data_IF_616066572738
#
_entry.id   IF_616066572738
#
_cell.length_a   1.000
_cell.length_b   1.000
_cell.length_c   1.000
_cell.angle_alpha   90.00
_cell.angle_beta   90.00
_cell.angle_gamma   90.00
#
_symmetry.space_group_name_H-M   'P 1'
#
loop_
_entity.id
_entity.type
_entity.pdbx_description
1 polymer ?
#
# COMPACT_ATOMS: atom_id res chain seq x y z
N UNK A 1 -43.28 -17.51 -2.01
CA UNK A 1 -41.68 -18.17 -1.98
C UNK A 1 -40.20 -17.45 -3.14
N UNK A 2 -40.77 -17.66 -4.11
CA UNK A 2 -39.91 -17.16 -5.41
C UNK A 2 -39.32 -15.98 -5.40
N UNK A 3 -40.47 -14.47 -5.53
CA UNK A 3 -39.78 -13.33 -5.24
C UNK A 3 -39.18 -13.08 -4.05
N UNK A 4 -39.32 -13.32 -2.86
CA UNK A 4 -38.68 -13.21 -1.78
C UNK A 4 -37.27 -13.84 -1.96
N UNK A 5 -36.96 -15.06 -2.62
CA UNK A 5 -35.43 -15.97 -2.88
C UNK A 5 -35.05 -15.36 -3.63
N UNK A 6 -35.47 -14.59 -4.83
CA UNK A 6 -34.84 -13.51 -5.86
C UNK A 6 -34.35 -12.28 -5.45
N UNK A 7 -35.08 -11.75 -3.93
CA UNK A 7 -34.74 -10.64 -3.99
C UNK A 7 -33.63 -10.61 -3.00
N UNK A 8 -33.80 -11.69 -2.00
CA UNK A 8 -32.16 -12.21 -1.23
C UNK A 8 -31.41 -12.08 -2.04
N UNK A 9 -31.13 -13.29 -2.96
CA UNK A 9 -30.29 -13.47 -4.44
C UNK A 9 -29.83 -12.22 -4.56
N UNK A 10 -30.38 -11.34 -5.17
CA UNK A 10 -30.21 -9.92 -5.47
C UNK A 10 -29.26 -8.70 -4.74
N UNK A 11 -29.88 -9.06 -3.42
CA UNK A 11 -29.29 -8.33 -2.72
C UNK A 11 -28.14 -8.73 -1.81
N UNK A 12 -27.86 -10.09 -1.42
CA UNK A 12 -26.85 -10.88 -1.67
C UNK A 12 -25.14 -10.84 -2.66
N UNK A 13 -25.73 -10.82 -4.03
CA UNK A 13 -24.81 -9.79 -5.14
C UNK A 13 -24.40 -8.73 -4.66
N UNK A 14 -25.61 -7.94 -4.53
CA UNK A 14 -24.87 -6.33 -4.28
C UNK A 14 -23.80 -6.37 -3.12
N UNK A 15 -24.37 -6.80 -2.13
CA UNK A 15 -23.00 -6.71 -1.02
C UNK A 15 -21.81 -7.52 -1.34
N UNK A 16 -22.09 -8.48 -1.98
CA UNK A 16 -20.65 -8.95 -2.24
C UNK A 16 -19.67 -8.44 -3.08
N UNK A 17 -20.71 -7.86 -4.26
CA UNK A 17 -20.23 -6.78 -5.01
C UNK A 17 -19.43 -5.88 -5.35
N UNK A 18 -20.13 -5.07 -3.94
CA UNK A 18 -19.19 -3.69 -2.95
C UNK A 18 -18.52 -4.03 -2.20
N UNK A 19 -18.82 -5.25 -1.56
CA UNK A 19 -17.25 -5.84 -0.71
C UNK A 19 -16.12 -5.90 -1.27
N UNK A 20 -16.17 -6.40 -2.32
CA UNK A 20 -15.49 -7.24 -3.42
C UNK A 20 -14.72 -5.91 -3.93
N UNK A 21 -14.77 -4.77 -4.84
CA UNK A 21 -15.12 -3.72 -4.93
C UNK A 21 -14.28 -2.45 -4.29
N UNK A 22 -14.84 -2.47 -2.65
CA UNK A 22 -13.77 -1.65 -1.75
C UNK A 22 -12.78 -2.62 -1.72
N UNK A 23 -12.89 -3.19 -1.45
CA UNK A 23 -11.70 -4.23 -0.38
C UNK A 23 -10.30 -4.29 -2.04
N UNK A 24 -10.86 -4.78 -2.79
CA UNK A 24 -9.92 -4.75 -4.21
C UNK A 24 -9.51 -3.44 -4.57
N UNK A 25 -9.91 -2.29 -4.22
CA UNK A 25 -10.20 -1.01 -4.60
C UNK A 25 -8.73 -0.43 -3.36
N UNK A 26 -9.20 -0.93 -1.80
CA UNK A 26 -8.41 -0.61 -1.27
C UNK A 26 -6.97 -1.01 -1.56
N UNK A 27 -6.80 -2.57 -1.46
CA UNK A 27 -5.66 -3.53 -1.59
C UNK A 27 -4.93 -3.56 -2.21
N UNK A 28 -5.21 -3.07 -3.65
CA UNK A 28 -4.16 -2.39 -5.08
C UNK A 28 -4.29 -1.04 -5.22
N UNK A 29 -4.59 -0.19 -3.93
CA UNK A 29 -4.27 1.44 -4.13
C UNK A 29 -2.88 1.44 -3.75
N UNK A 30 -2.27 2.70 -3.98
CA UNK A 30 -0.59 3.06 -3.69
C UNK A 30 -1.38 4.09 -2.74
N UNK A 31 -1.85 4.81 -2.31
CA UNK A 31 -2.67 5.87 -1.13
C UNK A 31 -2.79 5.51 0.34
N UNK A 32 -1.97 4.65 0.45
CA UNK A 32 -2.48 4.06 2.07
C UNK A 32 -2.15 5.20 2.87
N UNK A 33 -0.82 5.70 2.45
CA UNK A 33 -0.10 6.68 3.13
C UNK A 33 0.21 7.74 2.43
N UNK A 34 0.91 8.57 2.46
CA UNK A 34 1.47 10.04 1.94
C UNK A 34 2.56 10.45 2.95
N UNK A 35 3.57 10.27 1.99
CA UNK A 35 5.11 10.91 2.66
C UNK A 35 5.56 12.08 2.35
N UNK A 36 5.15 13.10 3.09
CA UNK A 36 6.07 14.14 3.01
C UNK A 36 6.98 14.67 4.20
N UNK A 37 7.43 16.06 3.66
CA UNK A 37 8.60 16.49 4.86
C UNK A 37 7.78 17.72 5.49
N UNK A 38 8.40 17.57 6.64
CA UNK A 38 8.12 18.92 7.81
C UNK A 38 9.07 19.73 7.21
N UNK A 39 8.71 20.85 6.54
CA UNK A 39 9.71 22.31 6.14
C UNK A 39 10.36 22.63 6.95
N UNK A 40 9.61 23.03 7.91
CA UNK A 40 10.37 23.64 8.81
C UNK A 40 11.94 22.77 9.31
N UNK A 41 11.18 21.63 9.73
CA UNK A 41 12.29 21.05 10.41
C UNK A 41 13.71 20.78 9.13
N UNK A 42 13.29 20.50 7.99
CA UNK A 42 14.12 20.61 7.14
C UNK A 42 14.80 21.58 6.78
N UNK A 43 14.44 22.84 6.68
CA UNK A 43 15.32 23.98 6.82
C UNK A 43 16.10 24.47 8.04
N UNK A 44 15.65 23.60 9.37
CA UNK A 44 16.57 24.50 10.73
C UNK A 44 17.69 23.39 10.63
N UNK A 45 17.30 21.94 9.87
CA UNK A 45 18.98 20.98 9.96
C UNK A 45 19.80 21.78 8.77
N UNK A 46 19.19 22.39 7.31
CA UNK A 46 19.64 22.63 6.70
C UNK A 46 20.95 23.61 6.89
N UNK A 47 20.24 24.98 7.96
CA UNK A 47 20.95 25.82 8.81
C UNK A 47 21.96 25.43 9.47
N UNK A 48 21.51 24.43 10.16
CA UNK A 48 22.25 23.87 11.29
C UNK A 48 23.76 23.63 10.61
N UNK A 49 23.30 22.67 9.27
CA UNK A 49 24.56 22.27 8.59
C UNK A 49 25.15 22.82 7.33
N UNK A 50 24.90 24.02 7.55
CA UNK A 50 25.03 25.12 6.27
C UNK A 50 25.13 24.85 4.88
N UNK A 51 23.70 23.67 4.60
CA UNK A 51 23.57 23.41 3.44
C UNK A 51 22.80 23.98 2.85
N UNK A 52 22.77 24.07 1.63
CA UNK A 52 21.31 25.24 0.57
C UNK A 52 20.11 24.22 0.34
N UNK A 53 18.79 24.29 0.25
CA UNK A 53 18.04 24.06 0.11
C UNK A 53 17.04 24.95 -0.80
N UNK A 54 16.58 24.49 -1.82
CA UNK A 54 15.93 24.47 -2.97
C UNK A 54 14.44 23.58 -2.55
N UNK A 55 13.26 23.93 -2.50
CA UNK A 55 12.32 23.70 -2.43
C UNK A 55 11.33 23.73 -4.13
N UNK A 56 11.15 22.81 -4.77
CA UNK A 56 10.84 22.34 -5.87
C UNK A 56 9.23 22.15 -6.01
N UNK A 57 8.54 21.83 -7.10
CA UNK A 57 6.86 21.61 -7.31
C UNK A 57 6.43 20.96 -6.46
N UNK A 58 5.50 20.67 -5.74
CA UNK A 58 5.28 19.20 -5.30
C UNK A 58 5.63 19.13 -3.90
N UNK A 59 6.24 20.14 -3.29
CA UNK A 59 6.84 19.77 -1.70
C UNK A 59 8.65 18.66 -2.14
N UNK A 60 8.59 18.80 -3.30
CA UNK A 60 10.01 18.03 -3.48
C UNK A 60 11.31 19.69 -3.19
N UNK A 61 12.21 18.59 -1.93
CA UNK A 61 12.93 19.55 -1.43
C UNK A 61 14.54 18.94 -2.37
N UNK A 62 15.33 20.01 -2.97
CA UNK A 62 16.62 19.56 -3.52
C UNK A 62 17.66 20.11 -2.30
N UNK A 63 18.76 19.65 -1.97
CA UNK A 63 19.64 20.11 -0.77
C UNK A 63 21.10 19.38 -1.14
N UNK A 64 21.95 20.63 -1.71
CA UNK A 64 23.30 20.51 -1.83
C UNK A 64 24.04 20.35 -0.71
N UNK A 65 24.92 19.25 -0.13
CA UNK A 65 25.49 19.15 0.81
C UNK A 65 26.82 19.19 0.07
N UNK A 66 27.72 20.45 0.45
CA UNK A 66 29.01 20.63 1.19
C UNK A 66 29.81 19.37 1.16
N UNK A 67 30.33 18.18 1.00
CA UNK A 67 31.14 17.55 1.87
C UNK A 67 32.21 17.68 2.57
N UNK A 68 31.79 17.51 3.85
CA UNK A 68 32.98 17.20 4.88
C UNK A 68 34.23 16.32 4.01
N UNK A 69 35.63 16.32 3.90
CA UNK A 69 36.31 15.16 3.32
C UNK A 69 36.08 13.58 3.22
N UNK A 70 35.55 13.32 4.60
CA UNK A 70 35.09 12.19 4.96
C UNK A 70 34.41 10.75 4.38
N UNK A 71 33.31 11.68 3.39
CA UNK A 71 31.96 10.61 2.97
C UNK A 71 32.71 10.13 1.59
N UNK A 72 33.54 10.63 0.97
CA UNK A 72 34.54 10.55 0.04
C UNK A 72 35.01 8.98 -0.29
N UNK A 73 34.96 8.36 1.30
CA UNK A 73 35.46 6.91 0.81
C UNK A 73 34.99 6.05 0.69
N UNK A 74 33.65 5.86 -0.11
CA UNK A 74 32.53 5.26 -0.22
C UNK A 74 32.37 5.10 -1.63
N UNK A 75 32.53 6.13 -2.25
CA UNK A 75 32.25 6.66 -3.60
C UNK A 75 33.10 6.48 -4.63
N UNK A 76 34.44 6.67 -4.43
CA UNK A 76 35.58 6.30 -5.11
C UNK A 76 36.30 5.32 -5.15
N UNK A 77 36.12 4.32 -5.72
CA UNK A 77 36.35 3.21 -6.89
C UNK A 77 36.42 3.27 -7.83
N UNK A 78 35.51 4.21 -8.36
CA UNK A 78 35.82 4.27 -10.26
C UNK A 78 36.16 5.90 -10.74
N UNK A 79 37.38 5.89 -11.20
CA UNK A 79 37.57 7.59 -11.64
C UNK A 79 38.22 8.63 -11.56
N UNK A 80 39.04 9.10 -11.70
CA UNK A 80 39.85 10.39 -11.28
C UNK A 80 39.01 11.42 -11.77
N UNK A 81 38.65 12.23 -10.22
CA UNK A 81 38.38 14.01 -10.71
C UNK A 81 38.59 14.69 -9.30
N UNK A 82 39.42 15.12 -9.04
CA UNK A 82 39.61 15.73 -7.58
C UNK A 82 38.59 17.63 -8.46
N UNK A 83 37.28 17.75 -7.92
CA UNK A 83 36.84 18.74 -7.80
C UNK A 83 36.08 18.88 -6.57
N UNK A 84 35.54 19.63 -5.90
CA UNK A 84 34.86 19.95 -4.62
C UNK A 84 33.19 19.84 -5.33
N UNK A 85 32.93 17.99 -5.29
CA UNK A 85 31.70 17.75 -6.18
C UNK A 85 30.75 18.19 -4.99
N UNK A 86 29.74 19.24 -5.22
CA UNK A 86 28.72 19.39 -4.58
C UNK A 86 27.62 18.10 -4.94
N UNK A 87 27.45 17.46 -3.70
CA UNK A 87 26.70 16.14 -4.08
C UNK A 87 25.01 16.92 -4.08
N UNK A 88 23.73 17.09 -4.73
CA UNK A 88 22.42 17.55 -4.40
C UNK A 88 21.81 15.76 -4.35
N UNK A 89 21.19 16.43 -3.12
CA UNK A 89 20.00 15.17 -2.18
C UNK A 89 18.90 15.31 -2.67
N UNK A 90 17.67 14.66 -2.65
CA UNK A 90 16.65 15.56 -3.07
C UNK A 90 15.59 14.47 -1.83
N UNK A 91 14.76 15.08 -1.46
CA UNK A 91 13.37 14.85 -0.35
C UNK A 91 12.58 15.06 -1.24
N UNK A 92 12.01 13.13 -1.25
CA UNK A 92 10.98 12.71 -2.24
C UNK A 92 9.78 12.30 -1.65
N UNK A 93 8.51 13.52 -2.20
CA UNK A 93 7.55 12.88 -1.67
C UNK A 93 6.81 11.49 -1.97
N UNK A 94 6.10 11.15 -1.66
CA UNK A 94 5.86 9.68 -2.47
C UNK A 94 4.24 9.33 -1.39
N UNK A 95 3.66 8.57 -2.12
CA UNK A 95 2.62 7.34 -1.85
C UNK A 95 2.94 6.25 -1.80
N UNK A 96 2.44 5.56 -0.59
CA UNK A 96 2.87 4.31 0.02
C UNK A 96 1.41 3.55 -0.35
N UNK A 97 1.36 1.94 -0.60
CA UNK A 97 0.28 1.11 -1.01
C UNK A 97 1.10 -0.22 0.02
N UNK A 98 0.09 -1.12 -0.14
CA UNK A 98 0.33 -2.11 0.41
C UNK A 98 1.69 -2.77 -0.11
N UNK A 99 1.53 -2.49 -1.65
CA UNK A 99 2.42 -3.70 -2.63
C UNK A 99 3.36 -2.50 -3.50
N UNK A 100 3.26 -1.07 -3.34
CA UNK A 100 3.99 -0.41 -4.33
C UNK A 100 4.42 0.92 -3.42
N UNK A 101 5.04 1.75 -3.59
CA UNK A 101 5.50 3.07 -3.36
C UNK A 101 6.19 3.76 -4.66
N UNK A 102 5.05 4.64 -4.66
CA UNK A 102 4.91 6.27 -5.97
C UNK A 102 5.69 6.80 -5.61
N UNK A 103 6.85 7.79 -6.44
CA UNK A 103 6.91 8.99 -5.81
C UNK A 103 6.52 10.14 -6.28
N UNK A 104 6.10 11.29 -5.89
CA UNK A 104 4.98 12.23 -6.20
C UNK A 104 5.49 13.72 -6.73
N UNK A 105 6.10 13.30 -8.07
CA UNK A 105 7.27 14.33 -8.40
C UNK A 105 6.71 14.67 -10.18
N UNK A 106 6.78 16.47 -10.07
CA UNK A 106 6.49 16.53 -10.80
C UNK A 106 7.26 16.96 -12.41
N UNK A 107 7.02 16.71 -13.38
CA UNK A 107 7.55 16.56 -14.99
C UNK A 107 8.78 17.50 -14.87
N UNK A 108 8.57 18.73 -14.72
CA UNK A 108 9.47 19.65 -14.35
C UNK A 108 10.51 19.49 -13.14
N UNK A 109 10.06 18.80 -12.22
CA UNK A 109 11.39 18.75 -11.09
C UNK A 109 11.80 17.57 -11.76
N UNK A 110 11.41 16.19 -12.29
CA UNK A 110 12.00 15.41 -13.04
C UNK A 110 12.76 15.87 -13.70
N UNK A 111 13.13 16.46 -15.01
CA UNK A 111 13.76 16.93 -15.55
C UNK A 111 15.10 17.67 -14.93
N UNK A 112 15.13 18.24 -13.81
CA UNK A 112 15.96 18.72 -12.67
C UNK A 112 16.53 17.56 -12.17
N UNK A 113 16.07 16.59 -11.75
CA UNK A 113 16.45 15.66 -10.89
C UNK A 113 17.50 14.68 -11.42
N UNK A 114 17.24 14.58 -13.45
CA UNK A 114 17.60 13.65 -14.23
C UNK A 114 19.28 14.54 -14.38
N UNK A 115 18.79 15.68 -14.75
CA UNK A 115 20.40 16.59 -14.49
C UNK A 115 21.41 16.19 -13.83
N UNK A 116 20.88 16.15 -12.57
CA UNK A 116 21.70 16.40 -11.51
C UNK A 116 21.99 14.52 -11.16
N UNK A 117 21.38 13.36 -12.17
CA UNK A 117 22.10 12.60 -12.36
C UNK A 117 20.97 11.26 -11.83
N UNK A 118 19.83 11.98 -11.13
CA UNK A 118 19.05 11.16 -10.47
C UNK A 118 17.93 10.75 -11.13
N UNK A 119 17.74 9.30 -11.78
CA UNK A 119 16.67 8.91 -12.70
C UNK A 119 15.42 8.57 -11.69
N UNK A 120 15.26 8.50 -11.10
CA UNK A 120 13.77 8.06 -10.33
C UNK A 120 12.19 7.87 -10.81
N UNK A 121 12.01 7.48 -12.00
CA UNK A 121 10.73 7.38 -13.05
C UNK A 121 9.51 6.34 -12.13
N UNK A 122 10.40 5.35 -11.46
CA UNK A 122 9.24 4.34 -11.59
C UNK A 122 8.38 4.54 -9.75
N UNK A 123 7.13 3.74 -9.90
CA UNK A 123 6.48 3.56 -8.65
C UNK A 123 7.61 2.13 -9.08
N UNK A 124 8.18 1.93 -7.51
CA UNK A 124 9.00 0.90 -7.10
C UNK A 124 8.04 -0.17 -6.14
N UNK A 125 7.62 -1.38 -6.74
CA UNK A 125 7.11 -2.71 -6.23
C UNK A 125 8.16 -3.34 -5.25
N UNK A 126 7.69 -3.59 -4.45
CA UNK A 126 7.87 -3.77 -2.94
C UNK A 126 8.49 -5.75 -3.73
N UNK A 127 7.35 -5.88 -4.84
CA UNK A 127 7.99 -7.60 -5.55
C UNK A 127 9.12 -7.84 -5.75
N UNK A 128 9.78 -6.32 -6.49
CA UNK A 128 11.00 -6.56 -7.27
C UNK A 128 12.07 -6.25 -6.38
N UNK A 129 13.08 -6.87 -5.77
CA UNK A 129 14.08 -7.25 -4.55
C UNK A 129 15.03 -5.87 -5.24
N UNK A 130 15.20 -5.57 -6.40
CA UNK A 130 16.32 -4.60 -7.07
C UNK A 130 16.50 -3.31 -6.10
N UNK A 131 15.13 -2.87 -5.95
CA UNK A 131 15.15 -1.31 -5.27
C UNK A 131 14.58 -1.25 -3.66
N UNK A 132 15.39 -2.48 -3.61
CA UNK A 132 14.85 -2.41 -1.76
C UNK A 132 16.37 -2.23 -1.44
N UNK A 133 16.22 -1.37 -0.38
CA UNK A 133 17.47 -1.32 0.59
C UNK A 133 17.26 -1.86 1.67
N UNK A 134 17.47 -2.98 2.10
CA UNK A 134 17.18 -3.77 3.59
C UNK A 134 18.10 -3.02 5.09
N UNK A 135 17.06 -1.67 5.02
CA UNK A 135 17.76 -1.02 6.51
C UNK A 135 16.78 -1.65 7.60
N UNK A 136 15.66 -1.72 7.48
CA UNK A 136 14.64 -2.26 8.62
C UNK A 136 14.19 -3.59 8.40
N UNK A 137 14.88 -4.58 9.04
CA UNK A 137 14.15 -5.96 9.29
C UNK A 137 12.83 -6.06 9.86
N UNK A 138 12.37 -4.91 10.69
CA UNK A 138 10.99 -4.19 11.42
C UNK A 138 9.97 -4.44 10.32
N UNK A 139 10.21 -3.62 9.33
CA UNK A 139 9.49 -2.85 8.16
C UNK A 139 9.56 -3.93 7.03
N UNK A 140 10.22 -4.32 7.03
CA UNK A 140 10.45 -5.86 6.02
C UNK A 140 9.36 -7.00 6.02
N UNK A 141 9.92 -7.53 7.28
CA UNK A 141 8.59 -8.21 7.95
C UNK A 141 7.34 -8.07 7.93
N UNK A 142 6.57 -6.92 8.83
CA UNK A 142 5.50 -6.25 8.58
C UNK A 142 4.68 -6.14 6.86
N UNK A 143 5.62 -5.45 6.24
CA UNK A 143 5.43 -5.55 4.75
C UNK A 143 5.39 -6.71 4.06
N UNK A 144 6.24 -7.95 4.17
CA UNK A 144 5.80 -9.12 3.90
C UNK A 144 4.56 -9.93 4.31
N UNK A 145 4.28 -9.57 5.68
CA UNK A 145 3.27 -10.28 5.93
C UNK A 145 1.34 -9.82 5.59
N UNK A 146 1.81 -8.10 5.35
CA UNK A 146 0.78 -7.53 4.76
C UNK A 146 0.31 -7.49 3.39
N UNK A 147 1.53 -7.81 2.73
CA UNK A 147 1.28 -8.18 1.34
C UNK A 147 0.77 -9.25 1.02
N UNK A 148 1.29 -10.77 1.91
CA UNK A 148 1.00 -11.98 1.70
C UNK A 148 -0.53 -12.04 2.22
N UNK A 149 -1.09 -11.38 3.35
CA UNK A 149 -2.06 -11.45 3.65
C UNK A 149 -2.96 -10.71 2.48
N UNK A 150 -3.19 -9.81 1.90
CA UNK A 150 -3.63 -8.81 1.11
C UNK A 150 -3.95 -9.70 -0.81
N UNK A 151 -2.78 -10.28 -0.71
CA UNK A 151 -2.87 -11.13 -2.41
C UNK A 151 -4.05 -12.64 -1.89
N UNK A 152 -3.70 -12.95 -0.88
CA UNK A 152 -4.42 -13.93 -0.65
C UNK A 152 -6.02 -13.42 -0.27
N UNK A 153 -6.20 -12.52 0.32
CA UNK A 153 -7.82 -11.87 0.35
C UNK A 153 -8.07 -11.68 -1.15
N UNK A 154 -7.09 -11.02 -2.02
CA UNK A 154 -7.33 -10.63 -3.36
C UNK A 154 -8.00 -12.46 -4.42
N UNK A 155 -7.08 -13.36 -3.89
CA UNK A 155 -7.31 -14.27 -4.43
C UNK A 155 -8.81 -14.79 -3.77
N UNK A 156 -9.00 -15.06 -2.40
CA UNK A 156 -10.19 -15.63 -2.14
C UNK A 156 -11.94 -14.24 -2.91
N UNK A 157 -11.13 -13.11 -2.72
CA UNK A 157 -12.36 -12.64 -3.59
C UNK A 157 -12.46 -12.73 -4.79
N UNK A 158 -11.32 -13.23 -5.95
CA UNK A 158 -11.11 -13.49 -7.32
C UNK A 158 -11.93 -14.47 -7.35
N UNK A 159 -12.03 -15.56 -6.55
CA UNK A 159 -12.54 -17.44 -7.11
C UNK A 159 -14.05 -17.17 -6.03
N UNK A 160 -13.88 -16.30 -5.63
CA UNK A 160 -15.92 -16.16 -4.49
C UNK A 160 -17.00 -15.67 -5.21
N UNK A 161 -16.61 -15.19 -6.21
CA UNK A 161 -17.79 -14.38 -7.04
C UNK A 161 -17.84 -15.40 -7.94
N UNK A 162 -17.51 -16.11 -9.42
CA UNK A 162 -17.27 -17.36 -10.34
C UNK A 162 -18.32 -18.58 -9.08
N UNK A 163 -18.14 -18.81 -8.22
CA UNK A 163 -17.79 -20.44 -7.52
C UNK A 163 -19.09 -19.86 -6.96
N UNK A 164 -19.65 -18.46 -6.45
CA UNK A 164 -20.88 -18.30 -6.28
C UNK A 164 -22.14 -18.03 -7.10
N UNK A 165 -21.98 -17.64 -8.19
CA UNK A 165 -22.78 -17.36 -9.63
C UNK A 165 -22.80 -18.64 -9.73
N UNK A 166 -21.67 -19.70 -10.32
CA UNK A 166 -21.86 -21.36 -10.76
C UNK A 166 -22.93 -22.18 -9.72
N UNK A 167 -22.89 -21.73 -8.09
CA UNK A 167 -23.50 -22.62 -7.19
C UNK A 167 -25.04 -21.84 -7.48
N UNK A 168 -24.93 -20.64 -7.76
CA UNK A 168 -26.69 -20.00 -7.65
C UNK A 168 -27.45 -20.80 -8.92
N UNK A 169 -26.49 -20.62 -10.02
CA UNK A 169 -27.12 -21.36 -11.40
C UNK A 169 -27.39 -22.98 -11.24
N UNK A 170 -26.73 -23.47 -10.76
CA UNK A 170 -26.79 -25.09 -10.50
C UNK A 170 -27.43 -25.26 -9.23
N UNK A 171 -28.36 -24.38 -8.45
CA UNK A 171 -28.85 -24.55 -7.12
C UNK A 171 -27.91 -25.73 -6.00
N UNK A 172 -26.50 -25.09 -6.51
CA UNK A 172 -25.45 -26.29 -5.75
C UNK A 172 -25.54 -25.68 -4.05
N UNK A 173 -26.21 -26.28 -3.10
CA UNK A 173 -25.67 -25.58 -1.79
C UNK A 173 -24.60 -25.31 -1.28
N UNK A 174 -23.56 -26.64 -1.33
CA UNK A 174 -22.38 -26.75 -0.90
C UNK A 174 -21.75 -25.68 -1.54
N UNK A 175 -21.93 -25.11 -2.59
CA UNK A 175 -20.85 -23.90 -3.71
C UNK A 175 -21.60 -22.40 -2.85
N UNK A 176 -22.96 -22.57 -3.08
CA UNK A 176 -23.19 -21.24 -1.91
C UNK A 176 -22.66 -21.27 -0.70
N UNK A 177 -22.09 -22.04 -0.32
CA UNK A 177 -21.93 -22.26 1.42
C UNK A 177 -20.92 -22.42 1.69
N UNK A 178 -19.69 -22.46 0.57
CA UNK A 178 -18.05 -22.32 0.18
C UNK A 178 -18.30 -20.70 -0.38
N UNK A 179 -18.90 -20.37 -0.84
CA UNK A 179 -18.81 -19.09 -0.71
C UNK A 179 -18.60 -17.83 0.11
N UNK A 180 -19.87 -18.19 0.84
CA UNK A 180 -19.89 -17.33 2.72
C UNK A 180 -19.20 -17.85 3.30
N UNK A 181 -18.00 -19.02 3.52
CA UNK A 181 -16.95 -19.00 4.14
C UNK A 181 -15.70 -18.46 3.66
N UNK A 182 -15.29 -18.38 2.20
CA UNK A 182 -14.63 -17.60 1.49
C UNK A 182 -14.23 -16.15 1.59
N UNK A 183 -15.88 -15.55 2.07
CA UNK A 183 -16.27 -14.34 2.34
C UNK A 183 -15.63 -13.80 3.45
N UNK A 184 -15.93 -14.85 4.47
CA UNK A 184 -15.15 -14.71 6.21
C UNK A 184 -13.90 -14.86 5.68
N UNK A 185 -13.55 -15.66 5.26
CA UNK A 185 -11.74 -15.61 5.37
C UNK A 185 -11.40 -14.96 4.29
N UNK A 186 -11.80 -13.88 3.81
CA UNK A 186 -11.07 -12.75 2.86
C UNK A 186 -11.20 -11.36 4.21
N UNK A 187 -12.48 -11.95 4.61
CA UNK A 187 -12.39 -10.46 5.78
C UNK A 187 -11.45 -10.62 6.62
N UNK A 188 -10.87 -11.60 6.85
CA UNK A 188 -9.90 -12.25 8.30
C UNK A 188 -8.58 -11.99 7.57
N UNK A 189 -8.34 -11.98 6.63
CA UNK A 189 -6.84 -11.60 5.81
C UNK A 189 -6.97 -10.19 5.52
N UNK A 190 -8.11 -9.28 5.36
CA UNK A 190 -7.99 -8.12 5.74
C UNK A 190 -8.13 -7.09 6.60
N UNK A 191 -8.70 -8.15 7.91
CA UNK A 191 -8.32 -7.80 9.26
C UNK A 191 -6.80 -7.19 9.15
N UNK A 192 -5.96 -8.56 8.94
CA UNK A 192 -4.60 -8.41 9.50
C UNK A 192 -3.78 -7.89 8.17
N UNK A 193 -4.21 -7.77 6.92
CA UNK A 193 -3.79 -6.41 5.98
C UNK A 193 -3.58 -4.92 6.96
N UNK A 194 -4.93 -4.88 7.00
CA UNK A 194 -5.27 -3.24 8.05
C UNK A 194 -4.27 -3.08 9.35
N UNK A 195 -3.94 -4.51 10.16
CA UNK A 195 -3.53 -4.43 11.35
C UNK A 195 -1.72 -3.87 11.11
N UNK A 196 -1.55 -4.71 10.08
CA UNK A 196 0.17 -4.90 9.69
C UNK A 196 0.05 -3.61 9.18
N UNK A 197 -0.36 -3.02 8.03
CA UNK A 197 -0.01 -1.35 7.35
C UNK A 197 -0.50 -0.01 8.86
N UNK A 198 -0.90 -0.71 10.02
CA UNK A 198 -0.94 0.19 11.00
C UNK A 198 0.03 0.03 11.69
N UNK A 199 0.33 -1.50 11.76
CA UNK A 199 1.97 -1.41 13.15
C UNK A 199 3.02 -1.43 12.47
N UNK A 200 3.24 -1.65 11.11
CA UNK A 200 4.19 -1.15 10.29
C UNK A 200 5.18 0.69 10.95
N UNK A 201 4.28 1.45 11.34
CA UNK A 201 4.66 3.03 11.59
C UNK A 201 5.14 2.89 13.05
N UNK A 202 4.52 2.46 14.10
CA UNK A 202 4.78 2.33 15.28
C UNK A 202 5.82 2.26 16.16
N UNK A 203 7.25 1.74 15.44
CA UNK A 203 8.17 1.58 15.92
C UNK A 203 9.00 3.17 15.76
N UNK A 204 9.90 3.75 16.79
CA UNK A 204 10.51 5.22 16.51
C UNK A 204 11.42 5.35 15.58
N UNK A 205 11.84 4.20 14.60
CA UNK A 205 12.27 4.52 13.22
C UNK A 205 11.33 3.91 12.23
N UNK A 206 10.30 4.24 12.54
CA UNK A 206 9.36 4.69 11.59
C UNK A 206 9.33 5.72 10.43
N UNK A 207 10.40 6.19 10.48
CA UNK A 207 10.89 6.99 9.51
C UNK A 207 11.29 6.64 8.16
N UNK A 208 11.68 5.01 8.33
CA UNK A 208 12.58 4.75 6.91
C UNK A 208 11.37 4.17 5.89
N UNK A 209 11.83 4.47 4.73
CA UNK A 209 11.28 3.55 3.95
C UNK A 209 11.65 1.91 3.14
N UNK A 210 13.24 1.76 3.39
CA UNK A 210 14.10 0.65 3.10
C UNK A 210 14.13 0.76 1.66
N UNK A 211 13.80 1.68 0.73
CA UNK A 211 14.37 1.92 -0.64
C UNK A 211 15.19 2.87 -1.24
N UNK A 212 15.12 2.98 -2.58
CA UNK A 212 16.17 3.62 -3.16
C UNK A 212 16.02 5.23 -2.24
N UNK A 213 14.80 5.56 -2.59
CA UNK A 213 14.38 7.24 -1.53
C UNK A 213 14.89 7.09 -0.18
N UNK A 214 15.50 6.38 0.23
CA UNK A 214 16.20 6.80 1.42
C UNK A 214 18.23 6.18 1.27
N UNK A 215 18.69 6.04 -0.47
CA UNK A 215 20.02 6.61 -0.37
C UNK A 215 20.56 7.70 -0.43
N UNK A 216 21.33 7.43 0.36
CA UNK A 216 22.40 8.92 0.55
C UNK A 216 21.76 10.13 1.22
N UNK A 217 20.65 9.81 1.37
CA UNK A 217 19.82 11.07 2.61
C UNK A 217 20.52 10.62 4.23
N UNK A 218 20.51 11.60 4.67
CA UNK A 218 21.51 11.77 6.08
C UNK A 218 19.97 11.52 7.21
N UNK A 219 20.08 11.13 7.80
CA UNK A 219 19.17 10.33 9.21
C UNK A 219 18.70 11.58 9.76
N UNK A 220 18.98 12.75 9.77
CA UNK A 220 18.43 13.85 9.94
C UNK A 220 17.53 14.67 9.63
N UNK A 221 17.80 14.51 8.05
CA UNK A 221 16.73 14.82 7.20
C UNK A 221 15.48 14.10 7.12
N UNK A 222 15.71 12.68 7.28
CA UNK A 222 14.55 11.92 7.16
C UNK A 222 13.86 11.73 8.60
N UNK A 223 14.19 12.08 9.43
CA UNK A 223 13.35 12.07 10.90
C UNK A 223 12.32 13.41 10.55
N UNK A 224 12.55 14.33 9.87
CA UNK A 224 11.74 15.23 9.40
C UNK A 224 10.88 14.56 8.75
N UNK A 225 10.42 13.48 7.85
CA UNK A 225 9.92 13.19 7.40
C UNK A 225 8.06 12.25 8.21
N UNK A 226 7.39 13.04 7.18
CA UNK A 226 5.91 12.54 8.40
C UNK A 226 5.19 11.58 6.80
N UNK A 227 4.30 11.16 7.91
CA UNK A 227 2.93 10.14 7.23
C UNK A 227 2.24 10.41 7.58
N UNK A 228 1.24 10.31 6.40
CA UNK A 228 -0.52 11.19 6.75
C UNK A 228 -0.84 9.10 6.06
N UNK A 229 -1.79 8.95 7.21
CA UNK A 229 -3.09 7.74 6.67
C UNK A 229 -3.72 8.65 5.31
N UNK A 230 -3.80 7.98 4.15
CA UNK A 230 -4.84 8.16 3.16
C UNK A 230 -6.20 7.54 3.79
N UNK A 231 -6.94 7.23 2.41
CA UNK A 231 -8.07 7.12 2.25
C UNK A 231 -8.19 5.59 1.83
N UNK A 232 -7.49 4.55 1.51
CA UNK A 232 -7.73 3.21 1.66
C UNK A 232 -8.17 2.28 2.84
N UNK A 233 -7.44 2.62 3.62
CA UNK A 233 -8.25 2.15 5.25
C UNK A 233 -9.35 2.31 5.38
N UNK A 234 -9.90 3.99 5.24
CA UNK A 234 -11.37 3.65 5.32
C UNK A 234 -12.26 2.99 4.35
N UNK A 235 -11.99 2.93 3.12
CA UNK A 235 -12.75 1.83 1.99
C UNK A 235 -12.79 0.51 2.48
N UNK A 236 -11.36 0.34 3.26
CA UNK A 236 -10.82 -1.35 3.77
C UNK A 236 -12.14 -1.66 4.62
N UNK A 237 -12.06 -0.76 5.56
CA UNK A 237 -13.24 -1.14 6.94
C UNK A 237 -14.93 -1.42 6.32
N UNK A 238 -15.09 0.03 5.33
CA UNK A 238 -15.99 -0.24 4.44
C UNK A 238 -16.69 -1.55 4.00
N UNK A 239 -15.50 -2.24 3.27
CA UNK A 239 -15.46 -3.24 2.56
C UNK A 239 -15.34 -4.59 3.22
N UNK A 240 -14.63 -4.69 4.34
CA UNK A 240 -14.65 -5.89 5.62
C UNK A 240 -16.05 -5.80 6.55
N UNK A 241 -16.74 -4.74 6.71
CA UNK A 241 -18.37 -4.76 7.42
C UNK A 241 -19.24 -5.64 6.03
N UNK A 242 -18.85 -4.71 5.15
CA UNK A 242 -20.37 -5.70 4.06
C UNK A 242 -19.58 -6.85 3.41
N UNK A 243 -18.34 -7.20 3.84
CA UNK A 243 -18.30 -8.60 3.41
C UNK A 243 -18.38 -9.76 4.56
N UNK A 244 -18.43 -9.37 5.64
CA UNK A 244 -18.89 -10.12 6.59
C UNK A 244 -20.63 -10.04 6.37
N UNK A 245 -21.35 -9.05 6.46
CA UNK A 245 -22.77 -8.96 6.51
C UNK A 245 -22.75 -9.79 5.43
N UNK A 246 -22.39 -9.57 4.00
CA UNK A 246 -22.31 -10.49 2.82
C UNK A 246 -22.08 -12.07 3.04
N UNK A 247 -21.44 -12.62 3.75
CA UNK A 247 -21.33 -14.02 4.32
C UNK A 247 -22.36 -14.44 4.65
N UNK A 248 -22.99 -13.78 5.90
CA UNK A 248 -24.28 -13.91 6.40
C UNK A 248 -25.05 -14.41 5.56
N UNK A 249 -25.27 -13.46 4.58
CA UNK A 249 -26.37 -13.32 3.60
C UNK A 249 -26.20 -14.78 2.64
N UNK A 250 -24.96 -14.98 2.15
CA UNK A 250 -24.72 -15.93 2.00
C UNK A 250 -25.11 -17.43 2.41
N UNK A 251 -24.42 -17.64 3.46
CA UNK A 251 -25.04 -18.37 4.46
C UNK A 251 -26.53 -18.66 4.69
N UNK A 252 -27.32 -17.51 4.96
CA UNK A 252 -28.52 -17.79 4.73
C UNK A 252 -29.29 -18.19 4.01
N UNK A 253 -28.69 -18.19 2.85
CA UNK A 253 -29.23 -18.37 1.39
C UNK A 253 -29.00 -19.94 0.89
N UNK A 254 -27.79 -20.55 1.47
CA UNK A 254 -27.88 -22.03 1.67
C UNK A 254 -28.63 -22.45 2.42
N UNK A 255 -29.33 -22.02 3.77
CA UNK A 255 -30.12 -22.51 4.61
C UNK A 255 -31.35 -22.63 3.81
N UNK A 256 -31.98 -21.54 3.26
CA UNK A 256 -33.05 -21.63 2.52
C UNK A 256 -33.50 -22.07 0.73
N UNK A 257 -32.23 -22.27 0.30
CA UNK A 257 -32.04 -23.24 -0.77
C UNK A 257 -32.18 -24.73 -0.12
N UNK A 258 -31.60 -24.74 1.13
CA UNK A 258 -32.19 -26.32 1.77
C UNK A 258 -33.12 -26.27 2.05
N UNK A 259 -33.86 -25.75 2.93
CA UNK A 259 -35.45 -25.52 3.13
C UNK A 259 -36.40 -25.77 1.64
N UNK A 260 -35.85 -25.38 0.47
CA UNK A 260 -36.42 -25.24 -1.06
C UNK A 260 -36.35 -26.80 -1.23
N UNK A 261 -35.57 -27.19 -1.46
CA UNK A 261 -35.08 -28.63 -2.01
C UNK A 261 -36.21 -29.75 -0.93
N UNK A 262 -36.29 -29.37 0.40
CA UNK A 262 -36.92 -30.45 1.73
C UNK A 262 -38.95 -30.07 1.53
N UNK A 263 -38.87 -29.24 1.29
CA UNK A 263 -40.40 -28.97 1.20
C UNK A 263 -40.78 -28.26 -0.30
N UNK A 264 -40.77 -28.81 -1.67
CA UNK A 264 -41.13 -28.74 -2.43
C UNK A 264 -42.63 -28.52 -2.34
N UNK A 265 -43.11 -26.88 -2.46
CA UNK A 265 -44.31 -26.29 -2.39
C UNK A 265 -44.87 -26.36 -3.82
#
# INVERSE_FOLDING_TARGET
>A
MVIFTCIFVFLTLILSGLATLFLTLSLLSNEWEHISYKKEGVEEIARLKNHSIEWLPRDLGRIEIMEESDFKKQILLTGNQTQDAKTAVYLIPANGGVNKLCADISDSARLKMKEDGYDIHECISYLSNEKIISKDAWLDRMRNLAMSCAIVCLILLAFSGPLGILGLFKKQISTIMVTGVMYILAAVFGIFTLAFMHFKRIKPDGFYTSTILDLNLPEEYMKCRNFTVGWPPSAEWAGLCLCLIGSLFWLLLAKIYRFQILSPT
#
